data_IF_193911026272
#
_entry.id   IF_193911026272
#
_cell.length_a   1.000
_cell.length_b   1.000
_cell.length_c   1.000
_cell.angle_alpha   90.00
_cell.angle_beta   90.00
_cell.angle_gamma   90.00
#
_symmetry.space_group_name_H-M   'P 1'
#
loop_
_entity.id
_entity.type
_entity.pdbx_description
1 polymer ?
#
# COMPACT_ATOMS: atom_id res chain seq x y z
N UNK A 1 -21.91 3.95 -4.84
CA UNK A 1 -23.33 3.65 -5.39
C UNK A 1 -22.96 1.88 -5.68
N UNK A 2 -23.66 1.45 -5.02
CA UNK A 2 -23.84 -0.32 -5.30
C UNK A 2 -24.76 -0.89 -5.75
N UNK A 3 -25.24 -1.65 -7.04
CA UNK A 3 -25.75 -2.28 -7.24
C UNK A 3 -26.11 -3.40 -6.59
N UNK A 4 -27.01 -3.67 -6.04
CA UNK A 4 -27.26 -5.01 -4.94
C UNK A 4 -27.98 -5.73 -5.55
N UNK A 5 -28.61 -5.61 -7.42
CA UNK A 5 -29.08 -6.65 -8.02
C UNK A 5 -27.82 -8.03 -8.59
N UNK A 6 -27.18 -6.90 -8.73
CA UNK A 6 -25.74 -7.60 -9.02
C UNK A 6 -24.60 -9.13 -8.06
N UNK A 7 -24.60 -8.83 -7.53
CA UNK A 7 -24.50 -9.71 -6.07
C UNK A 7 -25.77 -10.42 -5.89
N UNK A 8 -26.91 -10.24 -6.21
CA UNK A 8 -28.27 -10.76 -5.85
C UNK A 8 -27.96 -11.89 -7.29
N UNK A 9 -27.74 -11.64 -8.06
CA UNK A 9 -27.61 -12.23 -9.22
C UNK A 9 -26.45 -13.44 -9.18
N UNK A 10 -25.69 -12.88 -8.75
CA UNK A 10 -24.23 -13.91 -8.89
C UNK A 10 -24.19 -14.79 -7.85
N UNK A 11 -24.98 -14.78 -6.76
CA UNK A 11 -25.44 -14.96 -5.54
C UNK A 11 -26.44 -16.70 -5.74
N UNK A 12 -27.12 -15.92 -6.61
CA UNK A 12 -27.99 -17.17 -7.25
C UNK A 12 -27.66 -18.02 -8.67
N UNK A 13 -26.77 -17.64 -9.19
CA UNK A 13 -25.84 -18.82 -9.84
C UNK A 13 -25.11 -19.59 -8.95
N UNK A 14 -24.90 -19.48 -7.67
CA UNK A 14 -24.37 -20.90 -7.00
C UNK A 14 -25.12 -22.29 -7.34
N UNK A 15 -24.55 -23.01 -7.99
CA UNK A 15 -25.18 -24.26 -7.95
C UNK A 15 -26.56 -24.52 -7.22
N UNK A 16 -26.17 -24.57 -5.40
CA UNK A 16 -26.49 -24.94 -4.14
C UNK A 16 -27.89 -24.21 -3.60
N UNK A 17 -27.79 -22.81 -4.28
CA UNK A 17 -28.82 -21.84 -4.16
C UNK A 17 -30.13 -21.29 -5.26
N UNK A 18 -31.31 -21.92 -4.43
CA UNK A 18 -32.38 -21.52 -5.11
C UNK A 18 -32.92 -20.22 -5.24
N UNK A 19 -32.61 -19.48 -4.57
CA UNK A 19 -33.15 -18.16 -4.02
C UNK A 19 -32.07 -17.44 -3.66
N UNK A 20 -31.92 -15.60 -4.07
CA UNK A 20 -31.05 -15.11 -3.02
C UNK A 20 -31.62 -13.63 -3.16
N UNK A 21 -31.11 -12.72 -1.78
CA UNK A 21 -31.42 -12.27 -1.60
C UNK A 21 -30.03 -10.99 -1.45
N UNK A 22 -30.31 -9.32 -1.39
CA UNK A 22 -29.25 -8.86 -0.53
C UNK A 22 -29.93 -7.52 -0.17
N UNK A 23 -28.83 -7.16 0.79
CA UNK A 23 -29.42 -5.96 1.56
C UNK A 23 -27.99 -5.51 1.70
N UNK A 24 -28.06 -3.87 2.18
CA UNK A 24 -27.21 -3.36 2.58
C UNK A 24 -27.41 -2.52 4.20
N UNK A 25 -27.03 -2.69 5.07
CA UNK A 25 -27.17 -2.75 6.35
C UNK A 25 -25.70 -2.32 7.06
N UNK A 26 -25.83 -1.34 8.22
CA UNK A 26 -25.31 -0.23 8.51
C UNK A 26 -23.44 0.03 7.75
N UNK A 27 -24.05 0.19 6.39
CA UNK A 27 -22.37 0.49 5.44
C UNK A 27 -21.93 -0.84 5.22
N UNK A 28 -22.54 -1.94 5.36
CA UNK A 28 -22.13 -3.26 4.86
C UNK A 28 -23.34 -4.41 3.99
N UNK A 29 -23.13 -4.76 3.11
CA UNK A 29 -23.68 -6.01 1.92
C UNK A 29 -24.05 -7.05 3.01
N UNK A 30 -25.35 -7.59 3.06
CA UNK A 30 -25.61 -8.77 3.21
C UNK A 30 -26.41 -9.64 2.80
N UNK A 31 -25.86 -10.97 2.70
CA UNK A 31 -26.59 -11.92 1.67
C UNK A 31 -26.98 -12.94 2.42
N UNK A 32 -28.28 -13.03 1.56
CA UNK A 32 -29.47 -13.97 2.19
C UNK A 32 -29.45 -15.00 1.09
N UNK A 33 -29.38 -16.24 1.45
CA UNK A 33 -29.01 -17.49 0.39
C UNK A 33 -30.39 -18.56 0.96
N UNK A 34 -31.28 -19.35 0.01
CA UNK A 34 -32.04 -20.32 -0.03
C UNK A 34 -31.44 -21.47 -0.48
N UNK A 35 -30.74 -22.25 0.21
CA UNK A 35 -30.37 -23.91 -0.69
C UNK A 35 -31.82 -24.47 -1.28
N UNK A 36 -31.19 -25.03 -2.18
CA UNK A 36 -32.08 -26.22 -2.75
C UNK A 36 -32.15 -27.38 -2.08
N UNK A 37 -33.42 -27.97 -2.18
CA UNK A 37 -33.84 -29.17 -1.61
C UNK A 37 -32.85 -30.33 -1.46
N UNK A 38 -32.00 -30.60 -0.48
CA UNK A 38 -30.88 -31.69 -0.49
C UNK A 38 -29.64 -31.25 -0.78
N UNK A 39 -29.47 -29.58 -0.87
CA UNK A 39 -28.16 -29.12 -0.92
C UNK A 39 -27.44 -28.58 0.43
N UNK A 40 -26.24 -28.87 0.74
CA UNK A 40 -25.85 -28.47 1.64
C UNK A 40 -25.08 -27.46 1.48
N UNK A 41 -25.07 -26.12 2.15
CA UNK A 41 -24.88 -24.89 1.52
C UNK A 41 -23.96 -24.14 2.73
N UNK A 42 -22.30 -23.64 2.25
CA UNK A 42 -21.62 -23.60 3.45
C UNK A 42 -21.49 -21.89 3.40
N UNK A 43 -21.41 -20.95 3.80
CA UNK A 43 -20.79 -19.63 3.83
C UNK A 43 -19.59 -19.32 3.32
N UNK A 44 -18.70 -19.81 3.50
CA UNK A 44 -17.22 -19.87 2.96
C UNK A 44 -17.67 -20.74 1.27
N UNK A 45 -18.43 -21.50 0.82
CA UNK A 45 -18.71 -21.70 0.05
C UNK A 45 -19.19 -20.34 -1.29
N UNK A 46 -20.16 -20.02 -0.56
CA UNK A 46 -20.69 -18.65 -1.35
C UNK A 46 -19.97 -17.83 -1.56
N UNK A 47 -19.07 -17.30 -0.48
CA UNK A 47 -17.96 -16.00 -0.11
C UNK A 47 -17.32 -16.26 -1.49
N UNK A 48 -16.57 -17.55 -1.20
CA UNK A 48 -15.86 -17.78 -2.36
C UNK A 48 -15.71 -18.03 -3.70
N UNK A 49 -17.70 -18.09 -4.26
CA UNK A 49 -18.51 -18.01 -4.80
C UNK A 49 -18.19 -16.79 -5.68
N UNK A 50 -18.65 -15.68 -4.67
CA UNK A 50 -19.06 -14.34 -5.07
C UNK A 50 -17.35 -13.50 -5.33
N UNK A 51 -16.37 -14.25 -4.51
CA UNK A 51 -15.19 -13.50 -4.26
C UNK A 51 -14.87 -13.57 -5.69
N UNK A 52 -14.94 -14.97 -6.45
CA UNK A 52 -13.91 -15.19 -7.64
C UNK A 52 -14.99 -14.59 -9.18
N UNK A 53 -15.79 -13.79 -8.64
CA UNK A 53 -16.62 -13.27 -9.27
C UNK A 53 -16.76 -11.71 -9.64
N UNK A 54 -16.83 -11.49 -8.49
CA UNK A 54 -17.51 -9.59 -8.00
C UNK A 54 -16.18 -8.85 -7.45
N UNK A 55 -15.34 -7.68 -7.38
CA UNK A 55 -14.72 -7.34 -6.22
C UNK A 55 -15.43 -7.01 -5.24
N UNK A 56 -14.15 -7.47 -4.63
CA UNK A 56 -13.75 -7.41 -3.33
C UNK A 56 -15.03 -6.57 -2.01
N UNK A 57 -15.25 -5.08 -2.80
CA UNK A 57 -16.43 -4.50 -1.67
C UNK A 57 -18.14 -4.80 -2.14
N UNK A 58 -17.89 -5.92 -2.85
CA UNK A 58 -19.02 -6.03 -3.33
C UNK A 58 -19.45 -7.63 -2.95
N UNK A 59 -18.46 -8.23 -2.47
CA UNK A 59 -18.89 -9.23 -1.61
C UNK A 59 -19.49 -9.59 -0.58
N UNK A 60 -20.41 -9.55 0.29
CA UNK A 60 -21.67 -9.47 1.51
C UNK A 60 -20.33 -9.94 2.80
N UNK A 61 -20.65 -9.41 3.54
CA UNK A 61 -19.59 -9.24 4.71
C UNK A 61 -20.47 -9.89 5.43
N UNK A 62 -21.74 -10.54 5.54
CA UNK A 62 -22.28 -11.72 6.13
C UNK A 62 -23.14 -12.15 5.34
N UNK A 63 -23.48 -13.86 5.39
CA UNK A 63 -24.30 -14.71 4.77
C UNK A 63 -25.49 -14.94 5.40
N UNK A 64 -26.45 -14.90 5.27
CA UNK A 64 -27.38 -15.78 6.07
C UNK A 64 -28.45 -16.62 4.91
N UNK A 65 -28.38 -17.75 5.79
CA UNK A 65 -29.29 -19.18 5.15
C UNK A 65 -30.89 -19.33 5.88
N UNK A 66 -31.47 -19.23 4.85
CA UNK A 66 -33.30 -19.21 4.92
C UNK A 66 -33.77 -20.62 4.24
N UNK A 67 -34.61 -20.83 4.72
CA UNK A 67 -35.10 -21.36 4.18
C UNK A 67 -36.16 -21.02 3.78
N UNK A 68 -36.89 -19.78 3.50
CA UNK A 68 -37.47 -19.36 2.56
C UNK A 68 -37.68 -17.43 2.49
N UNK A 69 -37.32 -17.32 0.84
CA UNK A 69 -37.22 -15.54 1.09
C UNK A 69 -38.73 -15.00 1.59
N UNK A 70 -38.89 -14.15 2.80
CA UNK A 70 -40.41 -13.38 2.98
C UNK A 70 -40.72 -12.77 1.81
N UNK A 71 -42.23 -13.09 1.68
CA UNK A 71 -43.03 -12.61 0.75
C UNK A 71 -44.10 -11.63 0.92
N UNK A 72 -44.60 -10.49 0.51
CA UNK A 72 -45.47 -9.62 0.69
C UNK A 72 -46.57 -10.15 0.23
N UNK A 73 -47.90 -9.97 0.37
CA UNK A 73 -49.25 -10.27 -0.13
C UNK A 73 -49.47 -10.25 -1.68
N UNK A 74 -48.09 -9.43 -2.07
CA UNK A 74 -48.70 -9.85 -3.68
C UNK A 74 -47.40 -9.95 -4.04
N UNK A 75 -46.81 -11.38 -3.91
CA UNK A 75 -45.45 -12.08 -3.94
C UNK A 75 -44.33 -11.47 -4.41
N UNK A 76 -43.78 -10.60 -3.75
CA UNK A 76 -43.12 -9.81 -3.86
C UNK A 76 -41.49 -10.09 -2.84
N UNK A 77 -40.57 -9.63 -3.24
CA UNK A 77 -39.56 -9.87 -1.50
C UNK A 77 -40.06 -9.00 -0.65
N UNK A 78 -40.42 -9.31 0.33
CA UNK A 78 -40.44 -8.52 1.64
C UNK A 78 -38.82 -8.10 2.27
N UNK A 79 -38.36 -7.23 1.60
CA UNK A 79 -37.13 -6.49 2.31
C UNK A 79 -36.76 -6.27 3.90
N UNK A 80 -38.14 -5.77 4.66
CA UNK A 80 -38.20 -5.13 5.54
C UNK A 80 -38.36 -6.56 6.79
N UNK A 81 -38.98 -7.69 6.59
CA UNK A 81 -39.20 -8.99 6.87
C UNK A 81 -37.75 -9.91 6.76
N UNK A 82 -37.08 -9.66 6.29
CA UNK A 82 -35.50 -10.25 6.35
C UNK A 82 -35.18 -10.16 8.03
N UNK A 83 -34.83 -11.24 8.35
CA UNK A 83 -33.96 -11.07 9.75
C UNK A 83 -33.00 -10.47 9.35
N UNK A 84 -33.00 -9.56 10.82
CA UNK A 84 -31.69 -9.31 11.21
C UNK A 84 -30.47 -10.03 11.49
N UNK A 85 -29.17 -9.30 10.45
CA UNK A 85 -27.77 -10.66 10.81
C UNK A 85 -27.65 -10.35 11.78
N UNK A 86 -27.39 -12.08 12.77
CA UNK A 86 -27.10 -12.15 13.85
C UNK A 86 -25.59 -12.43 13.54
N UNK A 87 -24.83 -11.23 14.56
CA UNK A 87 -23.32 -11.17 14.15
C UNK A 87 -23.10 -12.19 14.78
N UNK A 88 -22.56 -13.48 14.04
CA UNK A 88 -21.85 -14.42 14.61
C UNK A 88 -21.97 -15.75 13.81
N UNK A 89 -20.67 -15.85 12.48
CA UNK A 89 -20.04 -17.26 12.57
C UNK A 89 -19.80 -16.82 10.96
N UNK A 90 -18.22 -16.06 11.34
CA UNK A 90 -16.95 -16.47 11.19
C UNK A 90 -16.46 -17.63 11.71
N UNK A 91 -16.47 -19.08 11.21
CA UNK A 91 -16.17 -19.93 11.70
C UNK A 91 -16.58 -20.96 12.94
N UNK A 92 -16.79 -22.32 12.93
CA UNK A 92 -16.51 -22.61 14.42
C UNK A 92 -14.82 -22.62 14.74
N UNK A 93 -14.33 -21.99 14.63
CA UNK A 93 -13.17 -21.55 15.13
C UNK A 93 -12.89 -21.29 16.59
N UNK A 94 -11.60 -22.12 16.95
CA UNK A 94 -11.01 -21.60 18.75
C UNK A 94 -11.31 -21.07 19.28
N UNK A 95 -11.89 -20.55 20.34
CA UNK A 95 -12.08 -18.88 20.70
C UNK A 95 -10.23 -18.92 21.23
N UNK A 96 -9.97 -17.56 21.73
CA UNK A 96 -9.01 -17.25 21.71
C UNK A 96 -8.88 -17.56 23.20
N UNK A 97 -7.58 -18.27 23.86
CA UNK A 97 -7.85 -18.85 25.28
C UNK A 97 -7.18 -18.51 26.12
N UNK A 98 -5.74 -17.13 25.17
CA UNK A 98 -5.04 -16.24 26.21
C UNK A 98 -5.02 -14.79 26.20
N UNK A 99 -5.00 -14.02 26.72
CA UNK A 99 -4.92 -12.67 26.48
C UNK A 99 -3.86 -12.59 25.33
N UNK A 100 -2.77 -12.88 25.00
CA UNK A 100 -2.02 -13.18 23.63
C UNK A 100 -2.51 -13.12 22.75
N UNK A 101 -3.61 -14.69 22.61
CA UNK A 101 -4.52 -14.75 21.69
C UNK A 101 -5.67 -14.04 20.95
N UNK A 102 -6.34 -13.21 22.30
CA UNK A 102 -6.40 -12.44 22.28
C UNK A 102 -6.47 -10.75 21.61
N UNK A 103 -5.57 -10.62 21.51
CA UNK A 103 -4.73 -9.24 21.26
C UNK A 103 -4.28 -9.13 19.80
N UNK A 104 -3.46 -10.90 19.59
CA UNK A 104 -3.12 -10.90 17.96
C UNK A 104 -4.43 -11.28 17.30
N UNK A 105 -5.75 -11.67 17.40
CA UNK A 105 -6.86 -11.62 16.71
C UNK A 105 -7.14 -10.24 16.75
N UNK A 106 -7.54 -9.31 17.08
CA UNK A 106 -7.59 -7.78 17.31
C UNK A 106 -6.80 -7.07 16.07
N UNK A 107 -5.48 -7.23 16.60
CA UNK A 107 -4.37 -7.18 15.20
C UNK A 107 -5.18 -7.77 14.11
N UNK A 108 -4.95 -8.73 14.11
CA UNK A 108 -5.09 -9.48 12.37
C UNK A 108 -6.80 -8.99 12.04
N UNK A 109 -7.62 -8.66 12.62
CA UNK A 109 -8.98 -8.07 12.44
C UNK A 109 -8.82 -6.39 11.75
N UNK A 110 -7.86 -6.06 12.57
CA UNK A 110 -7.54 -4.51 12.06
C UNK A 110 -7.00 -4.09 11.22
N UNK A 111 -5.85 -5.02 10.84
CA UNK A 111 -4.92 -5.17 9.90
C UNK A 111 -5.81 -5.68 8.08
N UNK A 112 -6.22 -6.69 8.41
CA UNK A 112 -7.66 -7.42 7.01
C UNK A 112 -8.70 -6.65 6.93
N UNK A 113 -8.69 -5.61 7.90
CA UNK A 113 -9.95 -4.72 7.86
C UNK A 113 -11.32 -5.46 7.93
N UNK A 114 -10.99 -6.52 8.86
CA UNK A 114 -12.15 -8.09 8.89
C UNK A 114 -12.97 -7.00 10.34
N UNK A 115 -14.25 -8.00 10.56
CA UNK A 115 -14.76 -7.98 12.09
C UNK A 115 -14.40 -8.73 12.78
N UNK A 116 -13.92 -9.58 12.77
CA UNK A 116 -13.53 -10.37 13.70
C UNK A 116 -12.26 -11.93 12.79
N UNK A 117 -11.46 -12.03 13.43
CA UNK A 117 -10.77 -13.44 13.27
C UNK A 117 -10.22 -14.44 13.90
N UNK A 118 -10.86 -15.97 13.88
CA UNK A 118 -10.60 -16.90 14.60
C UNK A 118 -9.17 -16.95 15.19
N UNK A 119 -8.72 -17.72 15.79
CA UNK A 119 -7.28 -18.32 16.35
C UNK A 119 -6.69 -18.98 15.24
N UNK A 120 -7.55 -20.00 14.54
CA UNK A 120 -6.76 -20.41 13.39
C UNK A 120 -7.21 -19.86 12.34
N UNK A 121 -7.47 -19.20 12.15
CA UNK A 121 -8.31 -18.54 10.73
C UNK A 121 -6.60 -17.84 10.07
N UNK A 122 -6.72 -18.27 8.83
CA UNK A 122 -5.09 -18.08 7.93
C UNK A 122 -4.79 -16.51 7.84
N UNK A 123 -4.09 -15.70 8.02
CA UNK A 123 -4.09 -14.23 7.92
C UNK A 123 -4.17 -14.39 5.75
N UNK A 124 -3.70 -15.31 5.04
CA UNK A 124 -3.97 -14.99 3.55
C UNK A 124 -4.89 -15.44 2.85
N UNK A 125 -5.91 -16.68 3.41
CA UNK A 125 -6.95 -16.73 3.43
C UNK A 125 -8.06 -15.54 3.63
N UNK A 126 -7.71 -14.85 4.46
CA UNK A 126 -8.40 -13.95 4.96
C UNK A 126 -7.86 -12.28 4.14
N UNK A 127 -7.44 -12.44 2.74
CA UNK A 127 -6.84 -11.39 2.04
C UNK A 127 -5.85 -10.75 2.35
N UNK A 128 -4.85 -11.43 3.50
CA UNK A 128 -3.56 -11.07 3.75
C UNK A 128 -2.53 -10.94 2.47
N UNK A 129 -1.76 -9.71 2.61
CA UNK A 129 -0.82 -9.92 1.47
C UNK A 129 0.77 -9.22 1.88
N UNK A 130 1.52 -9.88 1.57
CA UNK A 130 3.33 -8.98 2.31
C UNK A 130 3.18 -7.57 2.95
N UNK A 131 2.35 -6.89 2.59
CA UNK A 131 2.00 -5.35 3.19
C UNK A 131 1.49 -5.40 3.83
N UNK A 132 0.22 -5.84 4.00
CA UNK A 132 -0.87 -6.38 5.06
C UNK A 132 0.09 -7.04 6.42
N UNK A 133 1.09 -8.11 5.69
CA UNK A 133 1.72 -9.16 7.01
C UNK A 133 2.96 -8.10 7.57
N UNK A 134 3.54 -6.85 6.61
CA UNK A 134 4.53 -6.19 7.47
C UNK A 134 3.92 -4.67 8.55
N UNK A 135 2.64 -4.43 8.10
CA UNK A 135 2.14 -3.85 8.52
C UNK A 135 1.64 -4.44 9.95
N UNK A 136 1.21 -5.78 9.82
CA UNK A 136 0.35 -6.65 11.29
C UNK A 136 2.02 -6.76 12.25
N UNK A 137 2.91 -7.14 11.95
CA UNK A 137 4.21 -7.07 12.24
C UNK A 137 4.67 -6.11 12.51
N UNK A 138 4.93 -4.99 12.02
CA UNK A 138 4.72 -3.75 13.18
C UNK A 138 4.02 -3.33 13.64
N UNK A 139 3.16 -3.90 14.38
CA UNK A 139 2.14 -3.28 14.91
C UNK A 139 1.99 -4.65 16.42
N UNK A 140 2.17 -6.13 15.96
CA UNK A 140 2.21 -6.84 16.76
C UNK A 140 3.73 -6.39 17.66
N UNK A 141 4.72 -6.03 16.74
CA UNK A 141 5.82 -5.30 18.07
C UNK A 141 5.51 -4.35 18.91
N UNK A 142 4.58 -3.35 18.14
CA UNK A 142 4.36 -2.04 18.95
C UNK A 142 3.34 -2.15 20.57
N UNK A 143 2.26 -3.34 20.03
CA UNK A 143 1.31 -3.49 21.31
C UNK A 143 1.58 -4.44 21.96
N UNK A 144 2.54 -5.78 21.61
CA UNK A 144 2.91 -6.77 22.60
C UNK A 144 4.45 -6.71 22.89
N UNK A 145 5.13 -5.70 22.60
CA UNK A 145 6.68 -5.91 22.37
C UNK A 145 7.31 -7.14 21.93
N UNK A 146 6.80 -7.98 21.23
CA UNK A 146 7.12 -9.18 20.77
C UNK A 146 7.81 -8.35 18.78
N UNK A 147 9.22 -9.17 18.65
CA UNK A 147 9.45 -9.22 17.34
C UNK A 147 8.98 -11.13 16.60
N UNK A 148 8.32 -10.64 15.33
CA UNK A 148 7.96 -11.93 14.77
C UNK A 148 8.49 -11.31 13.05
N UNK A 149 9.98 -12.30 12.72
CA UNK A 149 10.18 -12.38 11.56
C UNK A 149 9.17 -12.31 10.22
N UNK A 150 9.00 -11.48 9.40
CA UNK A 150 8.32 -12.25 8.08
C UNK A 150 8.02 -13.46 7.73
N UNK A 151 9.12 -13.89 7.91
CA UNK A 151 9.44 -15.38 7.44
C UNK A 151 8.59 -16.63 8.68
N UNK A 152 8.56 -15.74 10.10
CA UNK A 152 7.41 -16.50 11.01
C UNK A 152 6.41 -16.29 10.52
N UNK A 153 5.63 -15.04 10.05
CA UNK A 153 4.35 -15.28 10.12
C UNK A 153 3.90 -15.86 8.81
N UNK A 154 4.81 -16.64 7.38
CA UNK A 154 4.38 -16.82 6.40
C UNK A 154 4.74 -18.86 6.69
N UNK A 155 5.53 -19.05 7.85
CA UNK A 155 5.51 -20.16 8.32
C UNK A 155 4.34 -20.58 9.33
N UNK A 156 3.79 -19.44 10.02
CA UNK A 156 2.55 -19.92 10.77
C UNK A 156 1.98 -19.03 10.56
N UNK A 157 0.83 -18.83 9.67
CA UNK A 157 0.14 -17.49 8.99
C UNK A 157 -1.16 -17.79 9.98
N UNK A 158 -1.30 -18.18 11.09
CA UNK A 158 -1.77 -18.38 12.28
C UNK A 158 -2.16 -17.80 13.78
N UNK A 159 -2.83 -16.55 14.07
CA UNK A 159 -2.79 -16.83 15.45
C UNK A 159 -2.36 -17.69 16.81
N UNK A 160 -2.83 -19.05 16.54
CA UNK A 160 -2.37 -19.87 17.10
C UNK A 160 -0.90 -20.31 16.57
N UNK A 161 -0.14 -20.53 15.37
CA UNK A 161 1.14 -20.64 15.39
C UNK A 161 1.81 -19.50 15.85
N UNK A 162 1.44 -18.50 15.35
CA UNK A 162 2.22 -17.36 16.33
C UNK A 162 2.23 -17.25 17.54
N UNK A 163 1.06 -17.57 18.45
CA UNK A 163 1.37 -16.97 19.78
C UNK A 163 2.55 -18.49 20.40
N UNK A 164 2.06 -19.80 19.98
CA UNK A 164 2.93 -20.69 19.93
C UNK A 164 4.64 -20.43 19.95
N UNK A 165 4.75 -20.24 18.69
CA UNK A 165 6.36 -19.29 18.70
C UNK A 165 6.82 -18.24 19.50
N UNK A 166 6.15 -17.45 19.73
CA UNK A 166 6.31 -15.94 20.70
C UNK A 166 6.95 -16.00 21.81
N UNK A 167 6.74 -16.97 22.15
CA UNK A 167 7.55 -17.73 23.60
C UNK A 167 8.97 -17.71 23.64
N UNK A 168 9.36 -18.07 21.98
CA UNK A 168 10.96 -18.19 21.83
C UNK A 168 11.48 -17.00 21.38
N UNK A 169 10.56 -15.77 21.16
CA UNK A 169 10.67 -14.59 20.70
C UNK A 169 12.08 -13.67 21.06
N UNK A 170 13.43 -13.70 20.34
CA UNK A 170 14.68 -13.04 21.32
C UNK A 170 14.51 -11.59 20.68
N UNK A 171 15.44 -11.28 21.08
CA UNK A 171 16.03 -9.60 21.25
C UNK A 171 15.05 -8.60 20.38
N UNK A 172 14.33 -7.64 21.07
CA UNK A 172 13.38 -6.90 20.75
C UNK A 172 14.06 -5.60 19.78
N UNK A 173 13.90 -5.18 18.37
CA UNK A 173 14.15 -4.32 18.05
C UNK A 173 13.75 -3.04 18.78
N UNK A 174 14.33 -2.39 18.44
CA UNK A 174 14.39 -0.34 19.03
C UNK A 174 13.34 0.05 18.56
N UNK A 175 12.29 0.21 18.82
CA UNK A 175 11.41 1.55 18.62
C UNK A 175 11.65 2.46 17.73
N UNK A 176 10.89 3.26 16.79
CA UNK A 176 10.96 3.97 16.01
C UNK A 176 10.66 5.23 16.84
N UNK A 177 11.30 6.24 17.33
CA UNK A 177 10.88 8.00 17.70
C UNK A 177 11.39 8.85 17.35
N UNK A 178 11.14 9.86 17.41
CA UNK A 178 11.58 11.07 17.45
C UNK A 178 13.45 11.19 18.44
N UNK A 179 13.88 11.49 18.00
CA UNK A 179 15.07 11.46 18.80
C UNK A 179 16.47 12.72 18.41
N UNK A 180 17.04 13.26 19.26
CA UNK A 180 18.36 14.06 19.15
C UNK A 180 18.63 13.59 18.14
N UNK A 181 19.05 14.70 16.80
CA UNK A 181 20.09 14.50 15.79
C UNK A 181 21.16 14.81 16.05
N UNK A 182 22.01 14.77 15.43
CA UNK A 182 23.61 15.71 14.82
C UNK A 182 23.26 16.75 14.32
N UNK A 183 24.33 17.64 14.33
CA UNK A 183 24.17 18.41 13.28
C UNK A 183 23.92 18.09 11.90
N UNK A 184 25.13 17.20 11.39
CA UNK A 184 24.89 16.43 10.17
C UNK A 184 24.66 15.49 10.49
N UNK A 185 23.48 15.37 9.79
CA UNK A 185 22.49 13.99 9.60
C UNK A 185 22.42 13.15 8.29
N UNK A 186 23.44 11.85 8.47
CA UNK A 186 23.85 11.12 7.18
C UNK A 186 22.48 10.93 6.20
N UNK A 187 22.52 10.63 4.89
CA UNK A 187 21.55 9.72 4.17
C UNK A 187 21.07 8.37 4.78
N UNK A 188 20.40 7.78 4.38
CA UNK A 188 19.67 6.57 4.72
C UNK A 188 20.33 5.47 4.03
N UNK A 189 19.87 4.54 4.05
CA UNK A 189 20.62 3.13 2.86
C UNK A 189 20.12 3.37 1.64
N UNK A 190 18.94 3.67 1.57
CA UNK A 190 17.95 3.90 0.24
C UNK A 190 18.43 5.25 -0.67
N UNK A 191 18.34 6.66 0.27
CA UNK A 191 18.61 7.46 -0.07
C UNK A 191 20.25 7.77 -0.67
N UNK A 192 21.56 7.09 0.13
CA UNK A 192 22.56 7.24 -0.51
C UNK A 192 23.03 6.41 -2.00
N UNK A 193 22.01 5.61 -2.41
CA UNK A 193 21.82 4.55 -3.44
C UNK A 193 21.19 5.68 -4.39
N UNK A 194 20.23 6.60 -4.14
CA UNK A 194 19.71 7.58 -5.43
C UNK A 194 20.32 8.82 -5.28
N UNK A 195 21.49 9.44 -4.35
CA UNK A 195 22.08 10.44 -4.32
C UNK A 195 23.45 9.76 -5.48
N UNK A 196 24.09 8.75 -5.32
CA UNK A 196 25.37 8.13 -5.92
C UNK A 196 24.98 8.01 -7.18
N UNK A 197 23.27 7.78 -7.44
CA UNK A 197 23.35 7.55 -9.07
C UNK A 197 22.99 8.91 -9.63
N UNK A 198 22.34 9.76 -8.84
CA UNK A 198 22.52 10.61 -9.23
C UNK A 198 23.37 11.73 -9.63
N UNK A 199 24.63 11.66 -9.08
CA UNK A 199 25.81 12.30 -8.63
C UNK A 199 26.47 11.67 -10.22
N UNK A 200 26.19 10.10 -10.79
CA UNK A 200 26.87 9.20 -11.18
C UNK A 200 26.20 9.52 -13.24
N UNK A 201 25.31 10.13 -12.91
CA UNK A 201 24.10 9.78 -14.12
C UNK A 201 23.83 11.42 -14.51
N UNK A 202 24.02 12.48 -13.48
CA UNK A 202 23.77 13.44 -13.48
C UNK A 202 22.27 13.78 -13.29
N UNK A 203 21.65 15.14 -13.11
CA UNK A 203 20.34 15.10 -13.33
C UNK A 203 19.50 14.71 -14.16
N UNK A 204 19.40 13.25 -13.84
CA UNK A 204 18.34 12.63 -14.79
C UNK A 204 17.11 12.58 -14.29
N UNK A 205 16.09 12.66 -15.06
CA UNK A 205 14.40 12.26 -15.02
C UNK A 205 14.30 11.01 -14.35
N UNK A 206 15.02 10.15 -14.23
CA UNK A 206 14.81 8.55 -13.79
C UNK A 206 14.03 8.24 -12.77
N UNK A 207 14.59 8.81 -12.05
CA UNK A 207 13.82 8.57 -10.62
C UNK A 207 12.79 9.83 -9.93
N UNK A 208 12.00 10.48 -11.35
CA UNK A 208 10.77 11.25 -11.15
C UNK A 208 9.60 10.71 -10.73
N UNK A 209 8.30 10.91 -9.48
CA UNK A 209 7.44 10.34 -9.59
C UNK A 209 6.56 12.01 -9.77
N UNK A 210 6.07 11.81 -11.38
CA UNK A 210 5.07 12.43 -11.15
C UNK A 210 3.65 12.17 -11.02
N UNK A 211 2.86 13.09 -10.14
CA UNK A 211 1.29 12.62 -10.15
C UNK A 211 0.64 13.84 -10.37
N UNK A 212 -0.15 13.65 -11.39
CA UNK A 212 -0.98 14.71 -12.58
C UNK A 212 -2.55 14.21 -11.63
N UNK A 213 -3.48 15.50 -11.10
CA UNK A 213 -4.09 15.56 -10.50
C UNK A 213 -5.79 16.17 -11.54
N UNK A 214 -6.17 15.54 -12.29
CA UNK A 214 -7.05 16.71 -12.87
C UNK A 214 -8.41 16.90 -12.16
N UNK A 215 -8.48 18.06 -11.79
CA UNK A 215 -9.46 18.98 -11.31
C UNK A 215 -10.59 19.93 -12.12
N UNK A 216 -11.90 19.26 -11.61
CA UNK A 216 -13.03 20.16 -11.72
C UNK A 216 -13.78 20.95 -11.28
N UNK A 217 -14.32 22.30 -11.48
CA UNK A 217 -14.86 23.02 -10.40
C UNK A 217 -14.00 24.04 -10.36
N UNK A 218 -14.48 25.31 -9.33
CA UNK A 218 -13.94 26.19 -8.54
C UNK A 218 -12.84 25.66 -8.02
N UNK A 219 -11.40 25.98 -8.36
CA UNK A 219 -10.64 26.21 -7.59
C UNK A 219 -10.02 27.34 -6.45
N UNK A 220 -9.89 27.01 -5.69
CA UNK A 220 -9.10 28.60 -4.71
C UNK A 220 -7.85 28.54 -4.78
N UNK A 221 -7.09 28.75 -5.62
CA UNK A 221 -5.56 28.78 -6.04
C UNK A 221 -4.60 29.14 -4.91
N UNK A 222 -5.35 29.82 -4.03
CA UNK A 222 -4.33 30.77 -3.26
C UNK A 222 -4.38 29.79 -1.50
N UNK A 223 -6.16 28.89 -1.65
CA UNK A 223 -5.87 27.60 -0.76
C UNK A 223 -4.92 26.49 -0.91
N UNK A 224 -5.21 26.41 -2.15
CA UNK A 224 -4.22 25.13 -2.90
C UNK A 224 -2.09 25.42 -2.66
N UNK A 225 -2.25 26.57 -2.53
CA UNK A 225 -0.65 27.20 -2.45
C UNK A 225 -0.65 27.26 -0.64
N UNK A 226 -1.38 27.55 -0.12
CA UNK A 226 -1.47 27.34 1.13
C UNK A 226 -1.29 25.74 2.00
N UNK A 227 -2.05 25.32 1.18
CA UNK A 227 -2.43 23.12 1.31
C UNK A 227 -0.57 23.06 1.43
N UNK A 228 0.15 23.17 -0.33
CA UNK A 228 1.10 22.69 -0.47
C UNK A 228 2.26 22.95 0.64
N UNK A 229 2.00 24.32 1.45
CA UNK A 229 2.96 24.76 2.26
C UNK A 229 2.72 24.09 3.31
N UNK A 230 1.13 23.62 4.47
CA UNK A 230 1.17 22.98 5.35
C UNK A 230 1.85 21.30 4.93
N UNK A 231 1.79 20.90 4.37
CA UNK A 231 2.09 19.39 3.83
C UNK A 231 3.98 19.63 3.74
N UNK A 232 4.51 20.67 3.03
CA UNK A 232 5.70 20.40 3.10
C UNK A 232 6.26 20.95 4.80
N UNK A 233 5.22 21.62 5.46
CA UNK A 233 5.55 21.79 6.58
C UNK A 233 5.73 20.52 7.36
N UNK A 234 5.04 19.94 6.93
CA UNK A 234 4.74 18.57 8.03
C UNK A 234 5.52 17.31 8.04
N UNK A 235 5.74 17.41 6.35
CA UNK A 235 6.55 15.94 5.92
C UNK A 235 8.04 17.09 5.42
N UNK A 236 8.58 17.00 6.60
CA UNK A 236 10.38 16.91 6.45
C UNK A 236 10.62 16.58 4.85
N UNK A 237 10.88 15.22 4.95
CA UNK A 237 11.35 15.08 3.18
C UNK A 237 11.03 15.70 2.06
N UNK A 238 9.96 16.33 1.94
CA UNK A 238 9.54 17.42 0.66
C UNK A 238 10.41 18.50 0.90
N UNK A 239 10.56 19.12 2.12
CA UNK A 239 11.81 20.34 2.28
C UNK A 239 13.41 20.05 2.58
N UNK A 240 13.70 18.39 2.40
CA UNK A 240 15.27 18.40 2.56
C UNK A 240 16.19 18.11 1.55
N UNK A 241 17.06 18.95 1.57
CA UNK A 241 18.36 18.77 0.39
C UNK A 241 19.42 18.51 1.05
N UNK A 242 20.20 17.66 0.26
CA UNK A 242 21.26 16.43 -0.19
C UNK A 242 22.75 17.34 -0.22
N UNK A 243 23.22 18.19 0.10
CA UNK A 243 24.28 18.23 -0.20
C UNK A 243 25.92 17.26 0.64
N UNK A 244 26.76 17.96 0.26
CA UNK A 244 28.34 17.27 -0.15
C UNK A 244 28.56 18.13 1.22
N UNK A 245 29.04 17.57 2.56
CA UNK A 245 29.93 17.91 3.59
C UNK A 245 31.16 16.99 3.93
N UNK A 246 32.09 17.62 3.63
CA UNK A 246 33.49 17.02 3.83
C UNK A 246 33.70 15.67 3.41
N UNK A 247 32.96 15.44 1.66
CA UNK A 247 33.12 14.35 1.18
C UNK A 247 32.01 13.43 1.52
N UNK A 248 30.99 13.55 2.21
CA UNK A 248 29.74 13.00 2.50
C UNK A 248 28.37 13.46 2.32
N UNK A 249 28.16 12.81 1.96
CA UNK A 249 26.36 13.13 1.60
C UNK A 249 25.43 13.04 3.06
N UNK A 250 24.46 14.34 2.90
CA UNK A 250 23.91 14.03 4.30
C UNK A 250 22.69 14.98 3.93
N UNK A 251 21.65 15.07 4.96
CA UNK A 251 20.56 15.38 4.88
C UNK A 251 20.43 16.55 5.57
N UNK A 252 19.71 17.80 4.78
CA UNK A 252 19.50 19.16 5.61
C UNK A 252 18.22 19.72 5.29
N UNK A 253 17.56 19.52 6.09
CA UNK A 253 16.10 20.47 6.40
C UNK A 253 16.27 21.32 6.42
N UNK A 254 15.07 22.00 5.20
CA UNK A 254 14.82 23.88 5.22
C UNK A 254 14.11 23.95 6.07
N UNK A 255 14.22 25.16 6.44
CA UNK A 255 12.81 26.12 7.35
C UNK A 255 11.74 26.30 6.18
N UNK A 256 10.67 25.67 6.79
CA UNK A 256 9.39 25.34 5.95
C UNK A 256 8.93 26.69 5.26
N UNK A 257 9.37 27.75 5.56
CA UNK A 257 9.06 29.21 5.06
C UNK A 257 9.92 29.21 3.74
N UNK A 258 11.01 28.95 3.62
CA UNK A 258 12.29 28.90 3.00
C UNK A 258 11.95 27.85 1.58
N UNK A 259 11.24 26.80 2.15
CA UNK A 259 10.88 25.59 0.80
C UNK A 259 9.90 25.58 0.61
N UNK A 260 8.97 26.86 0.68
CA UNK A 260 7.38 26.81 0.33
C UNK A 260 7.64 26.85 -0.77
N UNK A 261 6.57 25.83 -1.52
CA UNK A 261 6.31 25.29 -3.05
C UNK A 261 5.41 26.67 -3.80
N UNK A 262 5.98 26.98 -4.94
CA UNK A 262 5.20 28.14 -5.71
C UNK A 262 4.61 27.49 -6.68
N UNK A 263 3.14 27.76 -6.72
CA UNK A 263 2.44 27.23 -7.76
C UNK A 263 2.41 28.04 -8.90
N UNK A 264 3.12 28.06 -10.14
CA UNK A 264 2.31 28.85 -11.15
C UNK A 264 1.45 28.34 -11.88
N UNK A 265 0.51 29.10 -12.17
CA UNK A 265 -1.26 29.13 -12.90
C UNK A 265 -0.36 29.36 -14.38
N UNK A 266 -0.41 27.91 -15.38
CA UNK A 266 -0.33 27.99 -16.84
C UNK A 266 -1.43 27.61 -17.67
N UNK A 267 -1.54 28.65 -18.58
CA UNK A 267 -3.10 28.80 -19.59
C UNK A 267 -2.23 27.85 -20.27
N UNK A 268 -2.85 26.62 -20.52
CA UNK A 268 -2.46 25.23 -21.75
C UNK A 268 -3.68 25.01 -22.09
N UNK A 269 -4.00 24.89 -24.05
CA UNK A 269 -4.82 23.87 -24.44
C UNK A 269 -4.37 22.55 -24.47
N UNK A 270 -6.16 21.84 -24.03
CA UNK A 270 -6.34 20.42 -23.78
C UNK A 270 -5.16 19.54 -25.12
N UNK A 271 -4.89 20.02 -25.95
CA UNK A 271 -4.49 19.02 -27.20
C UNK A 271 -2.92 19.17 -26.63
N UNK A 272 -2.60 20.29 -25.97
CA UNK A 272 -1.46 20.49 -25.53
C UNK A 272 -0.59 19.47 -24.21
N UNK A 273 -1.62 19.55 -23.55
CA UNK A 273 -1.25 19.21 -22.28
C UNK A 273 -0.46 18.15 -21.94
N UNK A 274 -0.49 16.66 -22.52
CA UNK A 274 0.26 15.55 -22.57
C UNK A 274 1.62 16.27 -22.95
N UNK A 275 2.77 17.21 -23.89
CA UNK A 275 3.58 17.78 -24.00
C UNK A 275 4.27 18.30 -23.02
N UNK A 276 3.12 19.41 -22.27
CA UNK A 276 3.76 20.03 -21.53
C UNK A 276 3.79 19.12 -20.05
N UNK A 277 3.01 18.33 -19.72
CA UNK A 277 3.01 17.52 -18.70
C UNK A 277 4.59 16.50 -18.57
N UNK A 278 4.44 16.01 -19.78
CA UNK A 278 6.11 15.46 -20.41
C UNK A 278 7.11 16.39 -19.58
N UNK A 279 6.85 17.66 -20.26
CA UNK A 279 8.35 18.26 -19.96
C UNK A 279 8.45 18.91 -18.42
N UNK A 280 7.29 19.53 -17.98
CA UNK A 280 7.60 19.49 -16.97
C UNK A 280 8.21 18.37 -15.99
N UNK A 281 7.63 17.29 -15.79
CA UNK A 281 7.69 16.02 -15.45
C UNK A 281 9.41 15.50 -15.66
N UNK A 282 9.85 15.85 -16.52
CA UNK A 282 11.44 15.53 -16.93
C UNK A 282 12.10 16.45 -16.48
N UNK A 283 12.02 17.94 -15.91
CA UNK A 283 12.85 18.94 -15.40
C UNK A 283 13.87 18.23 -14.47
N UNK A 284 14.84 18.06 -14.57
CA UNK A 284 15.91 17.68 -13.50
C UNK A 284 15.82 18.50 -11.98
N UNK A 285 16.17 17.66 -11.15
CA UNK A 285 15.85 18.54 -9.53
C UNK A 285 17.74 18.61 -9.38
N UNK A 286 17.90 19.82 -8.84
CA UNK A 286 19.67 19.87 -8.20
C UNK A 286 19.19 19.47 -6.79
N UNK A 287 19.91 18.15 -6.00
CA UNK A 287 19.09 17.91 -4.91
C UNK A 287 20.05 18.50 -4.10
N UNK A 288 21.03 19.03 -4.21
CA UNK A 288 22.07 19.95 -3.44
C UNK A 288 21.47 21.08 -2.97
N UNK A 289 20.56 21.78 -3.33
CA UNK A 289 20.30 23.40 -3.49
C UNK A 289 18.45 23.23 -3.46
N UNK A 290 17.81 22.43 -4.27
CA UNK A 290 16.11 22.48 -4.33
C UNK A 290 15.74 21.45 -3.94
N UNK A 291 14.57 21.95 -3.00
CA UNK A 291 13.84 20.46 -2.29
C UNK A 291 13.36 19.71 -3.61
N UNK A 292 13.34 18.52 -3.16
CA UNK A 292 12.70 17.26 -4.30
C UNK A 292 11.28 17.45 -4.62
N UNK A 293 10.41 18.18 -4.27
CA UNK A 293 8.84 18.52 -4.75
C UNK A 293 8.60 19.91 -5.52
N UNK A 294 8.29 19.73 -6.50
CA UNK A 294 7.68 21.01 -7.68
C UNK A 294 6.19 20.69 -7.91
N UNK A 295 5.62 21.72 -7.87
CA UNK A 295 4.10 22.01 -8.15
C UNK A 295 3.82 22.87 -9.81
N UNK A 296 2.90 22.21 -10.62
CA UNK A 296 2.68 23.22 -11.45
C UNK A 296 1.27 23.27 -11.51
N UNK A 297 0.70 24.13 -11.97
CA UNK A 297 -0.96 23.86 -12.27
C UNK A 297 -1.24 24.35 -13.89
N UNK A 298 -1.38 23.76 -14.49
CA UNK A 298 -2.18 23.75 -15.98
C UNK A 298 -3.81 24.37 -15.66
N UNK A 299 -3.83 25.10 -16.93
CA UNK A 299 -5.50 26.29 -16.71
C UNK A 299 -6.17 25.55 -18.21
N UNK A 300 -6.78 24.77 -18.21
CA UNK A 300 -7.38 24.65 -19.40
C UNK A 300 -8.80 25.10 -19.14
N UNK A 301 -9.61 25.23 -18.56
CA UNK A 301 -10.85 26.42 -18.59
C UNK A 301 -11.06 27.17 -17.31
N UNK A 302 -11.72 28.06 -17.07
CA UNK A 302 -12.18 28.34 -15.94
C UNK A 302 -12.16 27.49 -14.69
N UNK A 303 -13.00 26.21 -14.87
CA UNK A 303 -13.14 25.29 -14.28
C UNK A 303 -12.65 23.83 -14.12
N UNK A 304 -11.76 24.08 -15.11
CA UNK A 304 -11.01 23.14 -15.61
C UNK A 304 -9.49 23.43 -15.30
N UNK A 305 -8.74 22.17 -14.78
CA UNK A 305 -7.70 22.33 -14.22
C UNK A 305 -6.62 21.07 -14.19
N UNK A 306 -5.60 21.19 -14.26
CA UNK A 306 -4.76 19.50 -13.78
C UNK A 306 -3.64 20.21 -13.05
N UNK A 307 -3.48 19.76 -11.70
CA UNK A 307 -2.57 20.15 -10.62
C UNK A 307 -1.08 19.01 -10.92
N UNK A 308 0.23 19.23 -11.48
CA UNK A 308 1.55 18.06 -11.62
C UNK A 308 2.13 18.51 -10.44
N UNK A 309 2.14 17.62 -9.52
CA UNK A 309 3.23 17.69 -8.27
C UNK A 309 5.01 16.41 -9.18
N UNK A 310 5.78 17.05 -8.99
CA UNK A 310 6.38 16.37 -9.33
C UNK A 310 7.22 15.66 -8.08
N UNK A 311 7.64 15.21 -7.65
CA UNK A 311 8.89 14.23 -6.94
C UNK A 311 9.75 13.66 -6.81
N UNK A 312 11.14 14.14 -6.18
CA UNK A 312 12.04 12.84 -6.59
C UNK A 312 11.73 11.44 -5.50
N UNK A 313 12.33 10.49 -6.08
CA UNK A 313 12.62 9.12 -5.04
C UNK A 313 13.13 8.82 -4.41
N UNK A 314 14.11 10.07 -4.24
CA UNK A 314 14.88 10.24 -2.79
C UNK A 314 13.78 10.93 -1.46
N UNK A 315 12.83 11.57 -2.19
CA UNK A 315 11.97 12.03 -1.17
C UNK A 315 10.50 11.14 -0.50
N UNK A 316 10.13 10.38 -1.40
CA UNK A 316 9.30 9.74 -1.08
C UNK A 316 8.89 8.27 -2.25
N UNK A 317 8.48 7.54 -1.99
CA UNK A 317 8.16 6.18 -2.63
C UNK A 317 6.18 6.16 -2.94
N UNK A 318 6.21 4.52 -3.43
CA UNK A 318 4.96 4.20 -3.65
C UNK A 318 4.08 4.31 -2.64
N UNK A 319 4.08 3.82 -1.32
CA UNK A 319 3.42 4.39 -0.20
C UNK A 319 2.90 5.65 0.12
N UNK A 320 4.46 7.01 0.11
CA UNK A 320 4.38 7.64 1.07
C UNK A 320 3.21 8.70 -0.24
N UNK A 321 2.85 8.50 -1.46
CA UNK A 321 1.90 8.99 -2.37
C UNK A 321 0.15 8.89 -1.53
N UNK A 322 -0.08 8.10 -1.18
CA UNK A 322 -1.15 8.06 -0.39
C UNK A 322 -1.68 9.20 1.19
N UNK A 323 -0.56 9.09 1.84
CA UNK A 323 -0.41 10.00 2.84
C UNK A 323 -0.05 11.79 2.26
N UNK A 324 0.42 11.56 1.24
CA UNK A 324 0.69 12.77 0.17
C UNK A 324 -0.64 13.47 -0.45
N UNK A 325 -1.42 12.37 -0.78
CA UNK A 325 -2.66 12.98 -1.29
C UNK A 325 -3.69 13.25 -0.04
N UNK A 326 -3.91 12.07 0.85
CA UNK A 326 -4.64 12.49 2.01
C UNK A 326 -4.28 13.81 2.70
N UNK A 327 -3.16 14.28 2.86
CA UNK A 327 -3.03 15.76 4.06
C UNK A 327 -3.03 16.76 3.15
N UNK A 328 -2.90 16.71 2.15
CA UNK A 328 -2.98 17.72 0.53
C UNK A 328 -4.98 18.02 0.66
N UNK A 329 -5.40 17.24 0.62
CA UNK A 329 -6.91 16.83 0.55
C UNK A 329 -7.44 17.59 1.65
N UNK A 330 -6.88 17.00 3.23
CA UNK A 330 -7.43 17.61 4.45
C UNK A 330 -7.07 19.35 4.46
N UNK A 331 -6.04 19.73 4.24
CA UNK A 331 -5.61 21.00 4.32
C UNK A 331 -5.86 22.22 3.06
N UNK A 332 -6.24 21.58 2.23
CA UNK A 332 -6.79 22.38 0.86
C UNK A 332 -8.70 22.61 1.47
N UNK A 333 -9.26 21.72 2.14
CA UNK A 333 -10.20 21.89 2.69
C UNK A 333 -10.53 22.87 4.49
N UNK A 334 -9.71 22.80 4.92
CA UNK A 334 -9.06 23.88 5.40
C UNK A 334 -8.77 25.35 5.52
N UNK A 335 -8.13 25.18 4.46
CA UNK A 335 -7.56 26.58 3.89
C UNK A 335 -8.56 27.13 3.06
N UNK A 336 -9.80 26.64 2.70
CA UNK A 336 -11.09 27.49 1.83
C UNK A 336 -11.53 27.65 2.97
N UNK A 337 -11.86 27.09 4.34
CA UNK A 337 -12.63 27.57 5.05
C UNK A 337 -11.96 28.92 5.57
N UNK A 338 -10.40 29.16 5.25
CA UNK A 338 -10.02 30.42 6.15
C UNK A 338 -9.17 29.39 7.27
N UNK A 339 -9.09 28.45 7.70
CA UNK A 339 -8.55 27.73 8.91
C UNK A 339 -6.92 27.06 8.55
N UNK A 340 -6.08 27.17 9.31
CA UNK A 340 -4.88 26.50 9.39
C UNK A 340 -5.62 24.60 9.47
N UNK A 341 -4.75 23.87 8.92
CA UNK A 341 -4.99 22.44 8.81
C UNK A 341 -4.50 21.89 10.13
N UNK A 342 -5.23 21.25 11.24
CA UNK A 342 -5.30 20.76 12.12
C UNK A 342 -5.10 18.69 12.43
N UNK A 343 -4.06 18.51 12.43
CA UNK A 343 -3.27 17.42 12.86
C UNK A 343 -2.48 17.10 14.05
N UNK A 344 -2.52 15.86 14.51
CA UNK A 344 -1.55 15.32 14.98
C UNK A 344 0.12 15.23 14.55
N UNK A 345 1.08 15.87 15.95
CA UNK A 345 2.62 15.53 15.43
C UNK A 345 2.69 13.93 15.10
N UNK A 346 3.48 14.31 13.95
CA UNK A 346 4.26 12.95 13.84
C UNK A 346 5.07 12.42 14.76
N UNK A 347 4.91 11.04 15.25
CA UNK A 347 5.86 10.21 16.15
C UNK A 347 7.16 10.66 15.62
N UNK A 348 7.60 10.72 14.34
CA UNK A 348 8.74 10.65 13.73
C UNK A 348 9.19 10.86 12.94
N UNK A 349 10.29 11.33 12.03
CA UNK A 349 10.18 11.93 11.06
C UNK A 349 11.43 11.44 10.26
N UNK A 350 11.60 11.53 8.86
CA UNK A 350 12.71 10.58 8.29
C UNK A 350 13.59 10.71 8.64
N UNK A 351 14.64 11.54 8.95
CA UNK A 351 15.62 11.83 9.64
C UNK A 351 15.72 10.68 11.06
N UNK A 352 14.83 10.71 11.81
CA UNK A 352 14.69 9.80 12.68
C UNK A 352 15.02 7.94 12.60
N UNK A 353 13.98 7.80 11.38
CA UNK A 353 13.96 6.88 10.45
C UNK A 353 15.66 6.72 10.39
N UNK A 354 16.06 6.95 9.74
CA UNK A 354 17.50 7.58 9.11
C UNK A 354 18.81 7.14 10.54
N UNK A 355 18.62 7.66 11.58
CA UNK A 355 19.47 7.70 12.67
C UNK A 355 19.59 5.91 13.09
N UNK A 356 17.85 5.89 13.22
CA UNK A 356 17.28 4.47 13.73
C UNK A 356 17.82 3.32 13.14
N UNK A 357 17.60 3.65 11.62
CA UNK A 357 17.83 2.34 10.85
C UNK A 357 19.35 2.06 10.85
N UNK A 358 20.23 2.64 11.30
CA UNK A 358 21.94 2.66 11.34
C UNK A 358 22.80 2.45 12.69
N UNK A 359 21.64 2.93 13.64
CA UNK A 359 22.14 2.22 15.13
C UNK A 359 21.41 0.99 15.59
N UNK A 360 20.22 0.78 14.49
CA UNK A 360 19.75 -0.94 14.63
C UNK A 360 21.00 -1.95 13.66
N UNK A 361 21.51 -1.71 12.87
CA UNK A 361 21.99 -2.64 11.19
C UNK A 361 23.48 -2.19 12.63
N UNK A 362 23.83 -1.51 13.34
CA UNK A 362 25.72 -1.94 13.96
C UNK A 362 26.23 -0.92 13.19
N UNK A 363 27.48 -1.18 13.58
CA UNK A 363 28.69 -0.97 12.53
C UNK A 363 28.96 -2.12 12.03
N UNK A 364 29.68 -1.71 10.31
CA UNK A 364 30.04 -2.70 9.59
C UNK A 364 30.98 -3.94 9.87
N UNK A 365 31.79 -3.01 10.60
CA UNK A 365 33.28 -3.67 11.05
C UNK A 365 33.02 -4.41 12.23
N UNK A 366 31.87 -4.26 12.96
CA UNK A 366 31.67 -5.34 14.53
C UNK A 366 30.95 -6.71 13.85
N UNK A 367 31.53 -7.70 13.75
CA UNK A 367 31.15 -8.56 13.39
C UNK A 367 30.12 -9.76 14.47
N UNK A 368 29.72 -9.14 15.06
CA UNK A 368 28.67 -9.11 16.02
C UNK A 368 26.82 -8.38 15.66
N UNK A 369 27.80 -7.33 14.90
CA UNK A 369 26.39 -6.28 14.48
C UNK A 369 25.68 -7.18 13.48
N UNK A 370 24.14 -6.76 13.38
CA UNK A 370 22.81 -7.57 12.53
C UNK A 370 23.51 -6.61 11.22
N UNK A 371 24.24 -5.66 10.59
CA UNK A 371 24.67 -4.91 9.59
C UNK A 371 25.80 -6.20 9.19
N UNK A 372 26.66 -6.85 9.49
CA UNK A 372 27.93 -7.99 9.16
C UNK A 372 26.92 -9.26 8.77
N UNK A 373 25.90 -9.58 9.66
CA UNK A 373 25.50 -11.20 9.75
C UNK A 373 24.83 -11.29 8.54
N UNK A 374 23.45 -9.51 8.34
CA UNK A 374 22.91 -9.83 6.92
C UNK A 374 23.70 -9.72 5.69
N UNK A 375 24.79 -8.88 5.56
CA UNK A 375 26.06 -8.83 4.92
C UNK A 375 26.68 -10.24 4.83
N UNK A 376 27.00 -11.18 5.34
CA UNK A 376 27.64 -12.50 5.04
C UNK A 376 26.48 -13.09 4.39
N UNK A 377 24.90 -13.21 4.91
CA UNK A 377 23.82 -13.68 4.37
C UNK A 377 23.40 -13.47 2.94
N UNK A 378 23.86 -11.88 2.01
CA UNK A 378 23.93 -11.78 1.15
C UNK A 378 25.04 -12.04 0.06
N UNK A 379 26.48 -11.67 0.95
CA UNK A 379 27.27 -12.17 0.23
C UNK A 379 27.25 -13.72 -0.45
N UNK A 380 27.27 -14.47 0.91
CA UNK A 380 26.90 -15.92 0.47
C UNK A 380 25.54 -16.18 -0.69
N UNK A 381 24.77 -15.98 -0.61
CA UNK A 381 23.14 -16.29 -1.53
C UNK A 381 23.49 -15.59 -2.76
N UNK A 382 24.24 -14.53 -2.96
CA UNK A 382 24.61 -13.89 -4.33
C UNK A 382 26.18 -14.24 -4.75
N UNK A 383 26.99 -15.15 -4.20
CA UNK A 383 27.90 -15.72 -4.71
C UNK A 383 27.45 -16.48 -6.33
N UNK A 384 28.65 -16.11 -7.13
CA UNK A 384 28.56 -16.89 -8.18
C UNK A 384 27.48 -16.47 -9.00
N UNK A 385 26.63 -15.07 -8.65
CA UNK A 385 25.67 -14.73 -9.68
C UNK A 385 26.00 -14.33 -11.17
N UNK A 386 25.37 -14.65 -12.42
CA UNK A 386 25.66 -14.50 -13.63
C UNK A 386 25.88 -12.56 -13.79
N UNK A 387 26.70 -12.09 -14.23
CA UNK A 387 27.11 -11.03 -14.21
C UNK A 387 26.03 -10.07 -15.32
N UNK A 388 25.12 -11.04 -16.02
CA UNK A 388 24.13 -10.54 -16.84
C UNK A 388 22.98 -11.81 -17.35
N UNK A 389 22.07 -11.27 -17.28
CA UNK A 389 21.07 -12.35 -17.68
C UNK A 389 20.63 -11.81 -19.18
N UNK A 390 21.13 -12.92 -20.04
CA UNK A 390 20.80 -12.90 -21.36
C UNK A 390 19.29 -13.14 -21.84
N UNK A 391 18.56 -11.93 -22.44
CA UNK A 391 17.54 -11.64 -22.88
C UNK A 391 17.48 -11.34 -24.31
N UNK A 392 16.09 -12.35 -25.27
CA UNK A 392 16.21 -11.71 -26.70
C UNK A 392 15.76 -10.22 -26.86
N UNK A 393 16.97 -9.48 -27.05
CA UNK A 393 17.13 -8.19 -27.15
C UNK A 393 16.97 -7.95 -28.73
N UNK A 394 16.35 -7.34 -29.72
CA UNK A 394 16.63 -6.65 -31.37
C UNK A 394 17.73 -6.03 -31.08
N UNK A 395 18.37 -5.57 -30.06
CA UNK A 395 19.84 -4.86 -30.15
C UNK A 395 20.47 -5.04 -29.17
N UNK A 396 21.94 -4.56 -29.51
CA UNK A 396 22.75 -5.28 -28.60
C UNK A 396 23.09 -3.86 -27.25
N UNK A 397 23.41 -4.57 -26.48
CA UNK A 397 23.20 -3.47 -25.35
C UNK A 397 24.61 -2.56 -25.28
N UNK A 398 24.06 -0.59 -25.56
CA UNK A 398 25.22 0.01 -25.09
C UNK A 398 25.71 0.44 -24.06
N UNK A 399 26.99 0.47 -24.44
CA UNK A 399 28.01 0.77 -23.33
C UNK A 399 27.45 1.65 -21.82
N UNK A 400 26.39 2.72 -22.30
CA UNK A 400 25.90 3.92 -21.58
C UNK A 400 24.30 3.31 -21.76
N UNK A 401 24.03 3.18 -20.44
CA UNK A 401 22.38 3.28 -20.11
C UNK A 401 21.45 4.90 -20.81
N UNK A 402 20.80 4.82 -21.88
CA UNK A 402 20.26 5.60 -22.32
C UNK A 402 18.48 6.25 -21.48
N UNK A 403 18.14 5.16 -20.96
CA UNK A 403 17.15 5.35 -19.73
C UNK A 403 15.87 5.62 -20.44
N UNK A 404 15.84 5.47 -21.84
CA UNK A 404 14.37 5.66 -22.70
C UNK A 404 13.93 4.73 -22.58
N UNK A 405 12.66 4.51 -22.01
CA UNK A 405 12.06 3.26 -21.79
C UNK A 405 10.29 3.79 -22.85
N UNK A 406 9.86 2.53 -22.82
CA UNK A 406 8.22 2.60 -23.39
C UNK A 406 7.37 1.76 -22.20
N UNK A 407 6.00 1.90 -22.25
CA UNK A 407 5.12 1.03 -21.38
C UNK A 407 4.10 0.33 -22.35
N UNK A 408 4.59 -1.37 -22.04
CA UNK A 408 2.92 -1.90 -22.52
C UNK A 408 2.41 -2.64 -21.55
N UNK A 409 1.16 -2.35 -21.52
CA UNK A 409 0.47 -2.57 -20.65
C UNK A 409 -0.55 -4.19 -20.83
N UNK A 410 0.08 -4.77 -20.23
CA UNK A 410 -0.89 -6.31 -19.56
C UNK A 410 -1.94 -6.25 -19.17
N UNK A 411 -3.09 -6.78 -19.23
CA UNK A 411 -4.59 -6.88 -18.56
C UNK A 411 -4.41 -8.27 -18.37
N UNK A 412 -4.48 -8.91 -17.45
CA UNK A 412 -5.23 -10.23 -16.61
C UNK A 412 -6.70 -9.91 -16.54
N UNK A 413 -7.30 -10.81 -17.34
CA UNK A 413 -8.87 -10.90 -17.08
C UNK A 413 -9.27 -11.14 -15.32
N UNK A 414 -10.51 -10.89 -14.94
CA UNK A 414 -11.08 -11.01 -13.42
C UNK A 414 -10.94 -12.19 -12.94
N UNK A 415 -11.30 -13.62 -14.21
CA UNK A 415 -11.47 -14.84 -14.16
C UNK A 415 -9.75 -15.49 -14.23
N UNK A 416 -9.07 -15.08 -14.90
CA UNK A 416 -7.57 -15.50 -14.82
C UNK A 416 -6.89 -14.44 -12.98
N UNK A 417 -7.03 -13.76 -12.81
CA UNK A 417 -6.62 -13.18 -11.36
C UNK A 417 -7.26 -14.15 -10.73
N UNK A 418 -8.76 -14.25 -10.61
CA UNK A 418 -9.10 -15.27 -9.42
C UNK A 418 -8.73 -16.63 -9.43
N UNK A 419 -8.09 -16.94 -10.98
CA UNK A 419 -7.51 -18.57 -11.12
C UNK A 419 -6.07 -18.44 -10.52
N UNK A 420 -5.43 -17.40 -10.29
CA UNK A 420 -4.36 -17.26 -9.90
C UNK A 420 -4.15 -17.03 -8.42
N UNK A 421 -5.11 -16.47 -7.84
CA UNK A 421 -5.31 -15.85 -6.33
C UNK A 421 -6.03 -17.55 -6.12
N UNK A 422 -6.73 -17.96 -6.59
CA UNK A 422 -6.91 -19.60 -5.89
C UNK A 422 -5.83 -20.67 -6.14
N UNK A 423 -4.96 -20.27 -7.35
CA UNK A 423 -3.82 -21.23 -6.89
C UNK A 423 -2.91 -21.11 -6.36
N UNK A 424 -2.51 -19.65 -6.02
CA UNK A 424 -1.82 -18.87 -4.65
C UNK A 424 -1.93 -19.61 -3.63
N UNK A 425 -3.29 -19.44 -3.12
CA UNK A 425 -3.98 -20.18 -2.02
C UNK A 425 -3.86 -21.63 -1.68
N UNK A 426 -4.19 -22.24 -3.01
CA UNK A 426 -4.16 -23.63 -3.12
C UNK A 426 -2.39 -24.66 -2.68
N UNK A 427 -1.52 -23.49 -3.13
CA UNK A 427 0.04 -23.86 -2.68
C UNK A 427 0.52 -23.47 -1.75
N UNK A 428 -0.15 -22.66 -0.55
CA UNK A 428 0.36 -22.59 0.34
C UNK A 428 1.34 -21.25 0.13
N UNK A 429 0.80 -19.99 -0.82
CA UNK A 429 1.78 -19.11 -1.60
C UNK A 429 0.67 -17.80 -1.61
N UNK A 430 1.62 -16.23 -1.88
CA UNK A 430 1.19 -15.86 -2.05
C UNK A 430 1.25 -15.26 -3.54
N UNK A 431 0.15 -14.73 -4.07
CA UNK A 431 -0.14 -13.81 -5.61
C UNK A 431 1.23 -13.21 -5.82
N UNK A 432 1.98 -12.77 -5.43
CA UNK A 432 2.77 -12.31 -5.57
C UNK A 432 3.72 -13.46 -5.95
N UNK A 433 4.33 -14.26 -4.91
CA UNK A 433 4.94 -15.69 -5.43
C UNK A 433 4.50 -16.53 -6.70
N UNK A 434 3.34 -16.72 -7.35
CA UNK A 434 2.82 -17.17 -7.88
C UNK A 434 2.95 -16.09 -9.30
N UNK A 435 3.32 -14.86 -9.48
CA UNK A 435 3.48 -14.13 -10.72
C UNK A 435 5.33 -14.09 -10.42
N UNK A 436 5.96 -14.44 -9.53
CA UNK A 436 6.95 -14.08 -9.43
C UNK A 436 7.65 -15.51 -10.49
N UNK A 437 6.72 -16.49 -9.76
CA UNK A 437 7.10 -17.91 -10.38
C UNK A 437 7.24 -17.98 -11.61
N UNK A 438 6.21 -17.47 -12.09
CA UNK A 438 5.97 -17.58 -13.62
C UNK A 438 6.85 -16.67 -14.59
N UNK A 439 6.89 -15.12 -13.68
CA UNK A 439 7.97 -14.56 -14.77
C UNK A 439 9.25 -15.32 -14.63
N UNK A 440 10.36 -15.80 -13.64
CA UNK A 440 10.94 -16.86 -13.73
C UNK A 440 11.16 -17.84 -14.46
N UNK A 441 10.04 -18.47 -15.04
CA UNK A 441 9.70 -19.63 -15.80
C UNK A 441 9.70 -19.09 -17.36
N UNK A 442 8.80 -17.75 -17.75
CA UNK A 442 9.49 -17.13 -18.41
C UNK A 442 10.56 -16.49 -19.10
N UNK A 443 11.47 -16.07 -18.04
CA UNK A 443 12.62 -15.77 -18.47
C UNK A 443 13.74 -16.95 -18.73
N UNK A 444 13.29 -18.39 -18.19
CA UNK A 444 13.88 -19.69 -18.43
C UNK A 444 13.85 -20.21 -19.94
N UNK A 445 12.11 -19.91 -20.28
CA UNK A 445 11.79 -20.03 -21.46
C UNK A 445 12.35 -19.56 -23.37
N UNK A 446 12.59 -18.07 -22.61
CA UNK A 446 13.28 -16.89 -23.33
C UNK A 446 14.74 -17.51 -23.47
#
# INVERSE_FOLDING_TARGET
RVELGEVEAALAEHPGVAQAAVLAHDDRLVGYAVPHQNATVRVADLRGHLAGRLPDYLVPAVFVLLEALPLTPNGKLDRAALPAPVSGSAGAGRVPRTPQEQILCELFAEVLGVPQVGVDDDFFDLGGHSLLATRLVARMRSTLGVEVGLRGLFQTPTVAGLSATLAEAGRVRPALAARERPEVVPLSFAQNRLWFLHRMDGATAAYHIPLALRLTGTLDRQALENALADVVARHESLRTVFPEVDGAPCQRVLDPDTARPRVRPAEVREADLPERLAEAARQPFDLATEPPLRAELFVLAPDEHVLLLVMHHIAGDGWSTGPLSRDLAAAYAARCEGRTPHWPALPAQYADYTLWQRGLLGDADDPESRFAEQLDYWTTQLADLPERLQLPADRPRPAVAGYRGDHIGLELTPELHAALVELARRSGASLFMVLQAGLAALYTRL
#
